data_IF_215948086084
#
_entry.id   IF_215948086084
#
_cell.length_a   1.000
_cell.length_b   1.000
_cell.length_c   1.000
_cell.angle_alpha   90.00
_cell.angle_beta   90.00
_cell.angle_gamma   90.00
#
_symmetry.space_group_name_H-M   'P 1'
#
loop_
_entity.id
_entity.type
_entity.pdbx_description
1 polymer ?
#
# COMPACT_ATOMS: atom_id res chain seq x y z
N UNK A 1 -2.37 -14.59 -0.75
CA UNK A 1 -1.97 -13.45 -2.52
C UNK A 1 -0.22 -13.07 -2.32
N UNK A 2 0.49 -13.26 -3.46
CA UNK A 2 1.61 -12.95 -3.93
C UNK A 2 2.03 -11.70 -4.27
N UNK A 3 2.88 -10.86 -3.54
CA UNK A 3 3.34 -9.40 -4.13
C UNK A 3 4.76 -9.45 -4.40
N UNK A 4 5.53 -9.02 -5.86
CA UNK A 4 6.74 -9.40 -6.64
C UNK A 4 7.59 -8.00 -6.28
N UNK A 5 8.37 -7.47 -5.64
CA UNK A 5 9.61 -6.01 -5.58
C UNK A 5 10.76 -7.03 -5.99
N UNK A 6 11.80 -6.68 -7.53
CA UNK A 6 12.37 -7.33 -8.58
C UNK A 6 12.90 -8.47 -7.53
N UNK A 7 13.35 -9.22 -7.22
CA UNK A 7 13.30 -10.48 -7.12
C UNK A 7 12.95 -11.02 -5.51
N UNK A 8 12.18 -10.68 -5.33
CA UNK A 8 11.42 -10.45 -3.47
C UNK A 8 9.69 -10.91 -3.88
N UNK A 9 9.33 -11.53 -3.25
CA UNK A 9 8.16 -12.10 -2.93
C UNK A 9 7.60 -12.19 -2.10
N UNK A 10 6.54 -11.52 -1.57
CA UNK A 10 5.36 -11.54 -0.12
C UNK A 10 4.72 -12.70 -0.73
N UNK A 11 4.32 -13.30 -0.07
CA UNK A 11 3.03 -14.30 0.12
C UNK A 11 2.47 -14.13 1.53
N UNK A 12 0.94 -15.10 1.91
CA UNK A 12 -0.01 -15.20 2.44
C UNK A 12 0.01 -13.81 3.12
N UNK A 13 -0.30 -13.01 2.35
CA UNK A 13 -0.91 -11.61 2.92
C UNK A 13 -2.39 -11.79 2.70
N UNK A 14 -2.93 -11.56 4.02
CA UNK A 14 -4.19 -11.92 3.97
C UNK A 14 -5.18 -11.10 3.58
N UNK A 15 -5.95 -11.33 3.04
CA UNK A 15 -7.03 -11.06 1.61
C UNK A 15 -7.66 -9.51 2.09
N UNK A 16 -8.53 -9.96 3.46
CA UNK A 16 -8.64 -8.47 4.17
C UNK A 16 -8.02 -7.37 4.48
N UNK A 17 -6.79 -7.77 4.52
CA UNK A 17 -5.97 -6.46 3.67
C UNK A 17 -6.20 -5.17 2.69
N UNK A 18 -7.12 -5.84 1.95
CA UNK A 18 -6.97 -4.91 0.55
C UNK A 18 -8.70 -4.14 0.90
N UNK A 19 -9.57 -4.95 1.89
CA UNK A 19 -10.52 -3.82 2.13
C UNK A 19 -10.14 -2.74 2.65
N UNK A 20 -9.27 -2.48 2.88
CA UNK A 20 -8.82 -0.74 3.33
C UNK A 20 -8.71 -0.09 1.73
N UNK A 21 -9.63 0.20 1.55
CA UNK A 21 -9.68 1.62 0.53
C UNK A 21 -9.67 2.61 0.56
N UNK A 22 -8.75 3.52 0.00
CA UNK A 22 -8.42 4.70 0.19
C UNK A 22 -8.73 5.38 -1.45
N UNK A 23 -9.28 6.42 -1.63
CA UNK A 23 -9.85 7.11 -2.82
C UNK A 23 -10.37 5.49 -3.94
N UNK A 24 -10.95 4.48 -3.99
CA UNK A 24 -11.52 3.82 -4.61
C UNK A 24 -10.40 2.57 -5.12
N UNK A 25 -9.46 3.04 -4.48
CA UNK A 25 -8.20 1.71 -4.33
C UNK A 25 -8.27 1.30 -3.35
N UNK A 26 -7.23 -0.06 -3.38
CA UNK A 26 -7.01 -0.65 -1.88
C UNK A 26 -5.37 -0.25 -1.30
N UNK A 27 -5.39 0.02 -0.16
CA UNK A 27 -4.21 1.38 0.16
C UNK A 27 -2.64 0.44 -0.31
N UNK A 28 -2.87 -0.97 -0.38
CA UNK A 28 -1.83 -1.81 -0.77
C UNK A 28 -1.50 -1.59 -2.14
N UNK A 29 -2.80 -1.53 -2.84
CA UNK A 29 -2.41 -1.35 -4.08
C UNK A 29 -1.61 -0.07 -4.89
N UNK A 30 -1.95 1.07 -3.87
CA UNK A 30 -1.22 2.49 -4.16
C UNK A 30 -0.20 2.20 -3.93
N UNK A 31 0.63 1.55 -3.47
CA UNK A 31 2.33 1.23 -3.03
C UNK A 31 2.40 0.81 -4.40
N UNK A 32 2.23 -0.14 -4.95
CA UNK A 32 2.43 -0.97 -5.69
C UNK A 32 2.41 0.05 -6.89
N UNK A 33 0.86 0.65 -7.01
CA UNK A 33 0.80 1.58 -8.41
C UNK A 33 2.37 2.93 -8.59
N UNK A 34 2.32 3.33 -7.18
CA UNK A 34 3.29 4.41 -7.15
C UNK A 34 4.52 4.30 -7.20
N UNK A 35 5.03 3.44 -6.35
CA UNK A 35 6.60 2.53 -6.13
C UNK A 35 7.16 1.89 -7.31
N UNK A 36 6.97 2.37 -8.59
CA UNK A 36 7.65 1.58 -9.74
C UNK A 36 7.92 2.36 -10.66
N UNK A 37 9.10 2.31 -11.38
CA UNK A 37 10.12 3.13 -12.33
C UNK A 37 9.34 3.73 -13.10
N UNK A 38 8.84 4.70 -13.72
CA UNK A 38 8.36 5.25 -14.55
C UNK A 38 8.88 6.44 -15.62
N UNK A 39 9.02 6.28 -17.00
CA UNK A 39 9.72 7.67 -17.71
C UNK A 39 8.63 8.59 -18.13
N UNK A 40 8.37 9.44 -18.04
CA UNK A 40 7.07 10.38 -18.66
C UNK A 40 7.99 10.74 -20.47
N UNK A 41 7.17 10.47 -21.15
CA UNK A 41 7.30 10.10 -22.14
C UNK A 41 7.34 11.72 -23.37
N UNK A 42 6.94 12.61 -22.58
CA UNK A 42 6.92 13.98 -23.44
C UNK A 42 8.27 14.56 -22.61
N UNK A 43 8.50 14.64 -21.26
CA UNK A 43 9.66 15.63 -20.65
C UNK A 43 10.63 14.53 -20.96
N UNK A 44 10.77 13.10 -20.63
CA UNK A 44 11.88 12.32 -20.63
C UNK A 44 12.57 12.04 -19.56
N UNK A 45 11.79 12.72 -18.28
CA UNK A 45 11.81 12.92 -17.21
C UNK A 45 11.71 11.05 -16.46
N UNK A 46 12.96 10.97 -16.06
CA UNK A 46 12.38 9.18 -14.91
C UNK A 46 12.44 9.58 -13.51
N UNK A 47 11.15 9.03 -13.27
CA UNK A 47 10.72 9.02 -11.84
C UNK A 47 11.14 7.15 -11.43
N UNK A 48 12.40 7.55 -10.30
CA UNK A 48 12.57 6.47 -9.99
C UNK A 48 12.48 6.31 -8.38
N UNK A 49 11.52 5.70 -7.37
CA UNK A 49 11.41 5.45 -6.27
C UNK A 49 12.27 5.02 -5.49
N UNK A 50 13.64 4.48 -5.81
CA UNK A 50 14.79 3.95 -5.35
C UNK A 50 15.40 5.27 -5.16
N UNK A 51 15.28 6.19 -5.63
CA UNK A 51 16.00 7.36 -5.33
C UNK A 51 15.35 8.17 -4.21
N UNK A 52 14.68 7.76 -3.67
CA UNK A 52 14.07 8.68 -2.57
C UNK A 52 14.39 8.27 -0.99
N UNK A 53 14.94 7.16 -0.75
CA UNK A 53 15.77 6.70 0.19
C UNK A 53 16.93 6.31 0.45
N UNK A 54 18.06 6.41 1.16
CA UNK A 54 19.40 5.81 1.42
C UNK A 54 18.95 4.42 1.89
N UNK A 55 18.08 4.07 2.43
CA UNK A 55 17.76 2.96 2.97
C UNK A 55 17.11 1.73 1.32
N UNK A 56 18.16 0.68 1.16
CA UNK A 56 17.46 0.09 -0.18
C UNK A 56 16.10 -0.48 0.32
N UNK A 57 15.87 -0.90 1.73
CA UNK A 57 14.80 -1.82 2.05
C UNK A 57 13.50 -0.66 2.25
N UNK A 58 13.51 0.55 1.77
CA UNK A 58 12.35 1.17 2.82
C UNK A 58 11.70 0.75 1.93
N UNK A 59 11.63 0.37 0.28
CA UNK A 59 10.01 0.25 -0.02
C UNK A 59 9.15 -1.16 0.03
N UNK A 60 9.81 -1.92 0.55
CA UNK A 60 9.68 -3.54 1.09
C UNK A 60 9.00 -3.07 2.39
N UNK A 61 9.85 -2.08 3.48
CA UNK A 61 9.05 -2.48 4.70
C UNK A 61 8.24 -1.82 4.65
N UNK A 62 8.22 -0.31 3.92
CA UNK A 62 6.93 0.25 3.49
C UNK A 62 5.42 -0.28 3.44
N UNK A 63 5.73 -1.46 2.37
CA UNK A 63 4.51 -2.27 2.25
C UNK A 63 4.75 -3.07 2.77
N UNK A 64 5.57 -3.60 3.72
CA UNK A 64 4.56 -4.10 5.30
C UNK A 64 3.97 -3.49 5.86
N UNK A 65 4.22 -2.65 6.03
CA UNK A 65 3.80 -1.50 7.02
C UNK A 65 2.45 -1.13 6.73
N UNK A 66 2.50 -1.21 5.71
CA UNK A 66 1.06 -0.81 4.60
C UNK A 66 -0.13 -2.08 4.73
N UNK A 67 0.46 -3.15 5.18
CA UNK A 67 0.10 -4.35 5.04
C UNK A 67 -1.01 -4.25 6.18
N UNK A 68 0.13 -4.30 7.32
CA UNK A 68 -0.24 -4.07 9.01
C UNK A 68 -1.30 -3.21 8.99
N UNK A 69 -0.96 -1.93 8.57
CA UNK A 69 -1.77 -0.39 9.00
C UNK A 69 -3.29 -1.17 8.58
N UNK A 70 -3.24 -1.71 7.29
CA UNK A 70 -4.49 -2.11 6.29
C UNK A 70 -5.56 -3.22 7.42
N UNK A 71 -4.73 -4.07 7.34
CA UNK A 71 -5.04 -4.86 8.74
C UNK A 71 -5.85 -3.88 10.34
N UNK A 72 -5.09 -3.26 11.12
CA UNK A 72 -5.05 -2.84 11.71
C UNK A 72 -6.41 -1.42 11.59
N UNK A 73 -6.36 -0.97 10.87
CA UNK A 73 -7.67 0.22 10.35
C UNK A 73 -9.27 -0.63 9.97
N UNK A 74 -8.59 -1.75 9.81
CA UNK A 74 -10.35 -2.44 9.40
C UNK A 74 -10.83 -3.03 10.75
N UNK A 75 -9.87 -3.77 11.80
CA UNK A 75 -10.00 -3.86 13.67
C UNK A 75 -10.88 -2.88 13.62
N UNK A 76 -9.93 -1.59 13.99
CA UNK A 76 -10.34 -0.31 14.38
C UNK A 76 -12.08 -0.33 14.10
N UNK A 77 -12.20 -0.13 12.46
CA UNK A 77 -13.62 0.30 11.72
C UNK A 77 -14.41 -0.69 12.09
N UNK A 78 -14.32 -2.12 12.56
CA UNK A 78 -15.43 -3.04 13.00
C UNK A 78 -15.51 -2.92 14.71
N UNK A 79 -14.35 -2.41 15.29
CA UNK A 79 -14.68 -1.87 16.75
C UNK A 79 -15.64 -0.84 17.11
N UNK A 80 -15.66 0.13 16.14
CA UNK A 80 -16.64 1.52 16.23
C UNK A 80 -18.13 1.13 16.78
N UNK A 81 -18.46 1.79 17.72
CA UNK A 81 -19.68 1.65 17.84
C UNK A 81 -20.89 1.83 17.25
N UNK A 82 -21.90 0.94 17.13
CA UNK A 82 -23.21 1.24 15.75
C UNK A 82 -23.64 3.23 16.35
N UNK A 83 -23.54 3.36 14.87
CA UNK A 83 -23.85 4.92 14.30
C UNK A 83 -25.41 5.30 15.45
N UNK A 84 -25.40 5.85 16.58
CA UNK A 84 -26.34 6.74 17.18
C UNK A 84 -26.96 7.84 16.54
N UNK A 85 -28.12 8.10 15.87
CA UNK A 85 -28.72 9.28 15.11
C UNK A 85 -29.37 9.91 16.04
N UNK A 86 -28.78 11.11 16.57
CA UNK A 86 -29.43 12.51 17.59
C UNK A 86 -30.68 13.21 16.81
N UNK A 87 -31.85 12.88 17.19
CA UNK A 87 -32.84 13.92 16.53
C UNK A 87 -32.81 15.56 17.04
#
# INVERSE_FOLDING_TARGET
>A
MCLVYYNLSISDIPERAYEYVVNGKPAIEWIIDQYQVRKDKKSGIVDDPNEFSNNPKYIFNLLLSIINVSMQTIDLIESLPSLEIIE
#
